data_IF_672937664440
#
_entry.id   IF_672937664440
#
_cell.length_a   1.000
_cell.length_b   1.000
_cell.length_c   1.000
_cell.angle_alpha   90.00
_cell.angle_beta   90.00
_cell.angle_gamma   90.00
#
_symmetry.space_group_name_H-M   'P 1'
#
loop_
_entity.id
_entity.type
_entity.pdbx_description
1 polymer ?
#
# COMPACT_ATOMS: atom_id res chain seq x y z
N UNK A 1 20.89 4.18 9.44
CA UNK A 1 20.35 5.68 8.94
C UNK A 1 21.26 6.24 8.08
N UNK A 2 21.40 6.12 6.53
CA UNK A 2 21.89 6.24 5.58
C UNK A 2 21.89 8.15 5.40
N UNK A 3 22.81 8.67 5.39
CA UNK A 3 22.48 10.12 5.14
C UNK A 3 21.67 10.71 3.71
N UNK A 4 20.61 9.76 3.62
CA UNK A 4 19.78 10.19 2.51
C UNK A 4 19.96 11.92 2.07
N UNK A 5 20.33 12.38 0.80
CA UNK A 5 19.84 13.52 0.18
C UNK A 5 18.33 13.80 0.69
N UNK A 6 18.29 15.39 1.98
CA UNK A 6 17.31 15.68 1.97
C UNK A 6 16.37 15.91 1.17
N UNK A 7 17.17 16.41 -0.22
CA UNK A 7 15.81 16.14 -1.21
C UNK A 7 15.25 14.82 -1.81
N UNK A 8 16.04 13.66 -1.78
CA UNK A 8 15.30 12.57 -1.63
C UNK A 8 14.49 12.20 -0.65
N UNK A 9 14.55 13.01 0.69
CA UNK A 9 13.24 12.92 1.67
C UNK A 9 12.50 13.26 0.89
N UNK A 10 12.10 14.48 0.36
CA UNK A 10 11.05 15.02 0.07
C UNK A 10 9.97 14.27 -0.79
N UNK A 11 10.44 12.81 -1.62
CA UNK A 11 9.99 12.54 -2.42
C UNK A 11 8.86 11.12 -1.67
N UNK A 12 8.93 12.00 -0.77
CA UNK A 12 7.97 10.96 0.56
C UNK A 12 6.82 12.02 0.81
N UNK A 13 6.97 13.41 1.05
CA UNK A 13 6.19 14.30 1.04
C UNK A 13 4.93 13.70 1.06
N UNK A 14 3.98 14.17 1.88
CA UNK A 14 2.54 14.04 1.62
C UNK A 14 1.56 14.86 0.20
N UNK A 15 2.10 15.51 -0.33
CA UNK A 15 1.84 16.42 -1.46
C UNK A 15 2.55 16.30 -2.80
N UNK A 16 1.34 15.91 -3.81
CA UNK A 16 2.13 15.30 -4.67
C UNK A 16 3.15 16.49 -5.57
N UNK A 17 2.18 17.63 -5.54
CA UNK A 17 3.30 18.47 -6.19
C UNK A 17 4.85 18.85 -5.67
N UNK A 18 4.90 18.81 -4.33
CA UNK A 18 6.00 18.96 -3.59
C UNK A 18 7.29 17.94 -4.02
N UNK A 19 6.18 16.52 -3.81
CA UNK A 19 7.19 14.96 -4.77
C UNK A 19 7.76 15.86 -6.24
N UNK A 20 6.64 15.57 -6.72
CA UNK A 20 7.55 16.11 -8.43
C UNK A 20 8.25 17.45 -8.65
N UNK A 21 8.21 18.59 -7.47
CA UNK A 21 9.12 19.63 -7.40
C UNK A 21 10.62 19.17 -7.13
N UNK A 22 10.69 18.04 -5.91
CA UNK A 22 11.91 17.19 -5.80
C UNK A 22 12.45 16.45 -6.42
N UNK A 23 11.54 15.87 -7.77
CA UNK A 23 12.08 14.61 -8.19
C UNK A 23 12.77 15.74 -9.23
N UNK A 24 12.14 16.52 -9.99
CA UNK A 24 12.87 17.26 -10.90
C UNK A 24 13.86 17.53 -10.62
N UNK A 25 13.98 18.56 -9.09
CA UNK A 25 15.47 19.08 -8.38
C UNK A 25 16.44 17.97 -8.35
N UNK A 26 15.64 16.76 -8.32
CA UNK A 26 17.21 15.50 -8.23
C UNK A 26 17.44 14.96 -9.68
N UNK A 27 16.95 15.63 -10.62
CA UNK A 27 17.39 15.47 -12.35
C UNK A 27 17.82 16.25 -12.74
N UNK A 28 18.05 17.63 -12.28
CA UNK A 28 18.44 18.86 -12.48
C UNK A 28 20.22 19.08 -12.04
N UNK A 29 19.58 18.54 -10.50
CA UNK A 29 21.29 18.27 -9.86
C UNK A 29 22.34 17.33 -10.40
N UNK A 30 21.63 16.35 -11.03
CA UNK A 30 22.41 14.83 -12.10
C UNK A 30 23.67 15.81 -12.43
N UNK A 31 24.79 15.51 -12.53
CA UNK A 31 25.63 15.96 -13.41
C UNK A 31 25.97 14.26 -14.46
N UNK A 32 26.04 14.68 -15.47
CA UNK A 32 26.48 14.05 -16.61
C UNK A 32 27.11 12.75 -16.01
N UNK A 33 28.25 12.55 -15.47
CA UNK A 33 29.22 11.50 -15.55
C UNK A 33 28.61 10.72 -14.34
N UNK A 34 27.63 10.82 -13.49
CA UNK A 34 26.66 10.89 -12.32
C UNK A 34 25.22 9.69 -13.07
N UNK A 35 25.05 10.14 -14.32
CA UNK A 35 24.17 9.52 -14.98
C UNK A 35 23.93 8.24 -14.83
N UNK A 36 23.07 7.32 -14.76
CA UNK A 36 22.66 6.27 -14.42
C UNK A 36 22.94 5.43 -15.88
N UNK A 37 24.01 4.28 -16.06
CA UNK A 37 24.22 3.79 -17.33
C UNK A 37 22.45 3.01 -17.58
N UNK A 38 21.88 3.43 -18.68
CA UNK A 38 20.67 2.52 -19.53
C UNK A 38 20.80 1.33 -19.47
N UNK A 39 19.90 0.49 -18.51
CA UNK A 39 19.49 -1.12 -18.64
C UNK A 39 18.22 -1.17 -19.03
N UNK A 40 17.96 -2.45 -19.54
CA UNK A 40 16.14 -2.80 -20.14
C UNK A 40 15.56 -3.12 -18.81
N UNK A 41 15.80 -2.31 -17.71
CA UNK A 41 14.60 -3.09 -16.65
C UNK A 41 13.21 -1.89 -17.16
N UNK A 42 12.45 -2.97 -17.01
CA UNK A 42 10.67 -2.78 -16.94
C UNK A 42 10.37 -3.66 -15.35
N UNK A 43 9.27 -2.43 -15.25
CA UNK A 43 8.60 -3.09 -14.30
C UNK A 43 7.11 -2.48 -14.43
N UNK A 44 6.12 -3.00 -14.81
CA UNK A 44 4.97 -2.04 -14.91
C UNK A 44 3.63 -2.46 -13.85
N UNK A 45 4.10 -2.90 -12.86
CA UNK A 45 2.99 -3.61 -11.90
C UNK A 45 3.77 -3.23 -10.60
N UNK A 46 4.09 -1.94 -10.41
CA UNK A 46 4.25 -0.64 -9.05
C UNK A 46 2.72 -0.93 -8.03
N UNK A 47 2.98 -0.72 -7.47
CA UNK A 47 1.67 -0.30 -6.26
C UNK A 47 2.47 0.76 -5.24
N UNK A 48 1.61 1.78 -5.25
CA UNK A 48 2.12 3.12 -4.49
C UNK A 48 1.68 3.59 -3.13
N UNK A 49 2.05 4.45 -2.60
CA UNK A 49 1.03 5.13 -1.33
C UNK A 49 -0.41 5.75 -1.62
N UNK A 50 -0.59 5.44 -2.83
CA UNK A 50 -1.85 6.02 -2.76
C UNK A 50 -2.83 4.26 -2.85
N UNK A 51 -2.35 3.23 -2.62
CA UNK A 51 -3.21 1.56 -2.15
C UNK A 51 -1.93 1.34 -0.94
N UNK A 52 -1.04 0.79 -1.56
CA UNK A 52 -0.48 0.14 -0.49
C UNK A 52 1.12 0.29 -1.21
N UNK A 53 2.03 0.28 -0.48
CA UNK A 53 3.66 0.29 -1.03
C UNK A 53 4.79 -0.10 0.34
N UNK A 54 5.13 -1.16 0.63
CA UNK A 54 5.80 -1.59 1.58
C UNK A 54 6.87 -0.77 2.32
N UNK A 55 7.34 -0.20 1.09
CA UNK A 55 8.63 0.89 1.56
C UNK A 55 8.26 2.42 1.27
N UNK A 56 6.94 2.61 1.30
CA UNK A 56 5.84 3.67 1.19
C UNK A 56 6.41 4.54 0.44
N UNK A 57 7.21 3.85 -0.70
CA UNK A 57 7.21 4.52 -2.31
C UNK A 57 5.87 5.41 -2.93
N UNK A 58 6.16 6.58 -3.19
CA UNK A 58 5.43 7.21 -3.67
C UNK A 58 5.28 7.21 -5.51
N UNK A 59 4.23 7.32 -6.62
CA UNK A 59 4.73 7.25 -7.99
C UNK A 59 6.17 8.52 -8.10
N UNK A 60 6.41 9.32 -7.30
CA UNK A 60 7.79 10.66 -7.60
C UNK A 60 8.89 9.35 -7.08
N UNK A 61 8.92 8.90 -6.22
CA UNK A 61 10.27 7.76 -6.12
C UNK A 61 10.14 6.75 -6.29
N UNK A 62 9.61 5.82 -6.52
CA UNK A 62 9.55 5.06 -7.48
C UNK A 62 10.16 5.38 -9.52
N UNK A 63 9.48 6.76 -9.74
CA UNK A 63 10.53 7.33 -10.89
C UNK A 63 11.85 7.67 -10.62
N UNK A 64 12.33 8.07 -9.59
CA UNK A 64 13.83 8.12 -8.94
C UNK A 64 14.68 6.95 -8.64
N UNK A 65 13.91 6.08 -8.22
CA UNK A 65 14.56 5.11 -8.21
C UNK A 65 15.28 4.03 -9.61
N UNK A 66 13.67 3.96 -10.33
CA UNK A 66 13.48 2.95 -11.99
C UNK A 66 14.81 4.31 -13.01
N UNK A 67 15.12 5.59 -12.79
CA UNK A 67 16.05 6.61 -12.95
C UNK A 67 17.34 6.33 -12.69
N UNK A 68 17.66 6.02 -12.20
CA UNK A 68 18.73 5.78 -10.74
C UNK A 68 19.36 4.44 -11.04
N UNK A 69 18.42 3.40 -11.47
CA UNK A 69 18.32 1.85 -11.67
C UNK A 69 18.76 1.75 -13.36
N UNK A 70 18.33 3.02 -14.16
CA UNK A 70 18.95 2.96 -15.32
C UNK A 70 17.95 2.56 -16.16
N UNK A 71 16.63 2.02 -15.80
CA UNK A 71 15.11 1.65 -15.97
C UNK A 71 14.63 1.88 -17.50
N UNK A 72 14.24 0.93 -18.60
CA UNK A 72 13.74 1.67 -19.91
C UNK A 72 11.99 2.11 -19.49
N UNK A 73 10.82 0.97 -18.12
CA UNK A 73 9.99 1.94 -17.95
C UNK A 73 9.57 1.34 -16.78
N UNK A 74 8.01 2.02 -16.53
CA UNK A 74 8.26 1.98 -14.62
C UNK A 74 6.34 1.98 -14.97
N UNK A 75 5.17 1.20 -14.79
CA UNK A 75 4.39 1.90 -14.17
C UNK A 75 3.53 1.30 -13.22
N UNK A 76 2.68 1.47 -12.91
CA UNK A 76 1.55 2.00 -11.45
C UNK A 76 0.40 1.17 -11.37
N UNK A 77 -0.12 0.54 -10.20
CA UNK A 77 -1.38 0.24 -10.70
C UNK A 77 -1.94 -0.21 -9.22
N UNK A 78 -2.30 1.01 -8.24
CA UNK A 78 -2.67 0.97 -7.23
C UNK A 78 -4.26 0.15 -6.75
N UNK A 79 -4.57 0.11 -5.91
CA UNK A 79 -5.70 -0.89 -5.69
C UNK A 79 -6.89 -0.24 -5.34
N UNK A 80 -8.10 -0.11 -6.66
CA UNK A 80 -9.46 -0.03 -6.75
C UNK A 80 -9.40 1.75 -6.66
N UNK A 81 -7.91 2.45 -7.34
CA UNK A 81 -8.17 3.58 -7.07
C UNK A 81 -7.33 4.09 -8.78
N UNK A 82 -7.31 5.46 -9.19
CA UNK A 82 -6.83 5.45 -10.35
C UNK A 82 -6.02 7.13 -10.16
N UNK A 83 -5.91 7.47 -8.21
CA UNK A 83 -4.83 8.90 -7.50
C UNK A 83 -3.94 8.85 -8.08
N UNK A 84 -2.95 7.44 -8.50
CA UNK A 84 -1.77 7.78 -8.85
C UNK A 84 -1.71 8.23 -10.03
N UNK A 85 -2.33 8.11 -11.00
CA UNK A 85 -2.27 8.04 -12.20
C UNK A 85 -1.15 9.24 -13.16
N UNK A 86 -1.84 10.37 -12.51
CA UNK A 86 -1.27 11.72 -13.02
C UNK A 86 0.03 12.47 -12.18
N UNK A 87 0.11 11.67 -11.23
CA UNK A 87 2.08 11.83 -10.55
C UNK A 87 2.69 10.83 -11.22
N UNK A 88 2.34 9.61 -11.73
CA UNK A 88 2.64 8.65 -12.54
C UNK A 88 3.44 8.81 -14.11
N UNK A 89 2.88 9.49 -14.37
CA UNK A 89 2.70 10.23 -15.62
C UNK A 89 3.90 10.91 -16.00
N UNK A 90 3.62 12.55 -15.00
CA UNK A 90 4.51 13.11 -15.00
C UNK A 90 5.79 12.98 -14.60
N UNK A 91 5.68 12.39 -13.35
CA UNK A 91 7.21 11.58 -13.01
C UNK A 91 7.87 10.65 -13.86
N UNK A 92 7.07 9.95 -14.45
CA UNK A 92 8.23 9.17 -15.71
C UNK A 92 8.51 10.02 -16.80
N UNK A 93 7.71 11.33 -16.98
CA UNK A 93 7.94 12.77 -18.15
C UNK A 93 9.53 13.21 -17.34
N UNK A 94 9.75 13.57 -15.42
CA UNK A 94 10.74 13.96 -15.09
C UNK A 94 12.20 13.50 -15.85
N UNK A 95 11.85 12.12 -15.07
CA UNK A 95 12.46 10.93 -15.05
C UNK A 95 13.02 10.51 -16.50
N UNK A 96 12.61 10.83 -17.55
CA UNK A 96 12.90 10.48 -19.08
C UNK A 96 12.41 8.95 -19.11
N UNK A 97 11.70 8.46 -18.36
CA UNK A 97 10.99 6.75 -18.30
C UNK A 97 9.82 6.39 -19.33
N UNK A 98 9.83 5.45 -20.06
CA UNK A 98 8.23 5.03 -20.42
C UNK A 98 7.40 4.97 -19.06
N UNK A 99 6.81 5.89 -19.07
CA UNK A 99 5.35 5.43 -18.24
C UNK A 99 4.06 4.88 -18.96
N UNK A 100 3.75 4.10 -17.42
CA UNK A 100 2.19 3.47 -18.08
C UNK A 100 1.67 3.40 -16.84
N UNK A 101 0.22 4.02 -16.57
CA UNK A 101 -0.38 3.87 -15.13
C UNK A 101 -1.78 3.01 -15.26
N UNK A 102 -2.28 2.49 -13.82
CA UNK A 102 -3.77 2.07 -14.07
C UNK A 102 -4.16 1.64 -12.71
N UNK A 103 -4.72 0.73 -12.36
CA UNK A 103 -5.38 -0.17 -11.31
C UNK A 103 -5.18 -1.28 -11.31
N UNK A 104 -5.23 -1.68 -10.65
CA UNK A 104 -5.96 -3.20 -10.11
C UNK A 104 -6.82 -3.66 -8.97
N UNK A 105 -7.24 -4.68 -9.48
CA UNK A 105 -8.85 -5.08 -8.77
C UNK A 105 -8.63 -6.18 -8.14
N UNK A 106 -10.05 -6.66 -7.49
CA UNK A 106 -10.50 -7.80 -6.99
C UNK A 106 -11.52 -8.08 -7.51
N UNK A 107 -11.65 -8.88 -8.54
CA UNK A 107 -13.25 -9.68 -8.91
C UNK A 107 -13.53 -10.90 -8.53
N UNK A 108 -14.64 -11.65 -7.87
CA UNK A 108 -15.13 -12.88 -7.93
C UNK A 108 -15.67 -13.04 -9.66
N UNK A 109 -15.14 -14.03 -10.17
CA UNK A 109 -15.57 -15.00 -11.28
C UNK A 109 -16.38 -15.97 -10.96
N UNK A 110 -17.81 -15.77 -11.01
CA UNK A 110 -18.75 -17.15 -10.89
C UNK A 110 -18.84 -18.49 -11.33
N UNK A 111 -18.21 -18.19 -12.52
CA UNK A 111 -18.34 -19.12 -13.51
C UNK A 111 -17.02 -20.05 -12.77
N UNK A 112 -15.78 -19.57 -12.15
CA UNK A 112 -14.59 -20.60 -11.51
C UNK A 112 -14.51 -20.85 -10.37
N UNK A 113 -16.16 -20.61 -9.55
CA UNK A 113 -15.92 -19.90 -8.18
C UNK A 113 -15.09 -20.86 -6.95
N UNK A 114 -14.77 -22.67 -7.98
CA UNK A 114 -14.18 -23.59 -7.40
C UNK A 114 -12.62 -23.38 -8.02
N UNK A 115 -12.15 -22.48 -8.63
CA UNK A 115 -10.80 -22.30 -9.07
C UNK A 115 -9.87 -21.17 -8.25
N UNK A 116 -8.95 -21.75 -7.82
CA UNK A 116 -8.00 -20.57 -7.48
C UNK A 116 -7.69 -20.22 -8.70
N UNK A 117 -7.28 -18.70 -8.90
CA UNK A 117 -6.35 -18.21 -10.18
C UNK A 117 -5.09 -17.29 -9.48
N UNK A 118 -5.09 -16.27 -9.37
CA UNK A 118 -4.59 -15.62 -9.08
C UNK A 118 -4.17 -15.06 -7.60
N UNK A 119 -5.25 -15.20 -6.85
CA UNK A 119 -5.47 -15.11 -5.38
C UNK A 119 -5.41 -16.40 -4.38
N UNK A 120 -3.96 -16.52 -3.80
CA UNK A 120 -3.53 -17.89 -3.35
C UNK A 120 -4.80 -18.13 -2.07
N UNK A 121 -5.37 -19.50 -2.36
CA UNK A 121 -6.67 -19.73 -0.84
C UNK A 121 -7.77 -19.36 -0.72
N UNK A 122 -7.61 -18.50 -2.02
CA UNK A 122 -9.45 -17.80 -2.34
C UNK A 122 -9.77 -18.53 -4.06
N UNK A 123 -10.44 -19.34 -4.21
CA UNK A 123 -11.19 -19.97 -5.27
C UNK A 123 -12.08 -18.78 -5.66
N UNK A 124 -12.38 -18.71 -6.75
CA UNK A 124 -13.18 -17.48 -7.59
C UNK A 124 -12.58 -16.15 -7.65
N UNK A 125 -11.61 -16.32 -6.73
CA UNK A 125 -10.75 -14.66 -6.57
C UNK A 125 -9.74 -14.88 -7.61
N UNK A 126 -9.86 -13.53 -8.55
CA UNK A 126 -8.95 -12.96 -10.18
C UNK A 126 -8.71 -11.20 -9.46
N UNK A 127 -7.43 -11.41 -9.53
CA UNK A 127 -6.97 -10.32 -9.49
C UNK A 127 -6.97 -9.34 -10.84
N UNK A 128 -7.44 -8.34 -11.47
CA UNK A 128 -7.76 -8.08 -12.61
C UNK A 128 -6.95 -6.62 -12.58
N UNK A 129 -6.23 -6.01 -13.68
CA UNK A 129 -5.33 -5.29 -13.40
C UNK A 129 -5.72 -4.57 -14.74
N UNK A 130 -6.26 -3.02 -14.57
CA UNK A 130 -6.45 -2.39 -15.97
C UNK A 130 -5.31 -1.39 -16.33
N UNK A 131 -4.35 -1.25 -17.62
CA UNK A 131 -3.03 0.06 -17.58
C UNK A 131 -3.66 0.48 -18.90
N UNK A 132 -2.90 1.38 -18.81
CA UNK A 132 -3.01 2.91 -20.38
C UNK A 132 -4.00 3.64 -20.00
N UNK A 133 -4.30 4.25 -18.59
CA UNK A 133 -5.19 4.96 -17.87
C UNK A 133 -4.52 6.51 -18.09
N UNK A 134 -4.47 7.14 -18.60
CA UNK A 134 -3.97 8.54 -19.15
C UNK A 134 -4.55 9.85 -17.84
N UNK A 135 -5.40 9.70 -17.02
CA UNK A 135 -5.73 10.51 -16.22
C UNK A 135 -6.05 10.13 -14.56
N UNK A 136 -5.97 10.89 -13.49
CA UNK A 136 -6.60 10.16 -12.22
C UNK A 136 -8.14 10.39 -12.43
N UNK A 137 -8.66 11.10 -12.94
CA UNK A 137 -10.06 11.46 -13.86
C UNK A 137 -10.61 10.37 -14.58
N UNK A 138 -11.61 9.58 -13.87
CA UNK A 138 -12.34 9.07 -14.67
C UNK A 138 -12.74 8.98 -15.89
N UNK A 139 -12.91 8.86 -16.99
CA UNK A 139 -14.60 8.98 -17.70
C UNK A 139 -15.66 9.00 -16.73
N UNK A 140 -16.84 9.85 -17.63
CA UNK A 140 -18.16 9.63 -17.05
C UNK A 140 -18.49 8.32 -16.66
N UNK A 141 -18.61 7.07 -17.72
CA UNK A 141 -19.27 6.14 -18.05
C UNK A 141 -18.47 5.12 -16.76
N UNK A 142 -17.27 5.17 -16.46
CA UNK A 142 -16.68 4.96 -15.46
C UNK A 142 -16.51 5.16 -14.17
N UNK A 143 -17.17 6.43 -13.69
CA UNK A 143 -16.98 7.29 -12.53
C UNK A 143 -17.75 6.21 -11.65
N UNK A 144 -18.88 6.51 -11.77
CA UNK A 144 -20.19 5.64 -10.74
C UNK A 144 -19.49 3.62 -10.23
N UNK A 145 -18.87 3.02 -11.25
CA UNK A 145 -17.85 1.88 -11.21
C UNK A 145 -16.93 2.83 -10.13
N UNK A 146 -15.99 3.01 -10.45
CA UNK A 146 -14.54 3.14 -9.68
C UNK A 146 -15.34 4.30 -7.74
N UNK A 147 -16.19 4.58 -7.72
CA UNK A 147 -16.65 5.06 -6.58
C UNK A 147 -17.28 4.25 -5.97
N UNK A 148 -18.22 3.34 -6.55
CA UNK A 148 -18.87 1.79 -5.57
C UNK A 148 -17.55 0.85 -5.32
N UNK A 149 -16.51 0.69 -6.27
CA UNK A 149 -15.41 -0.09 -6.00
C UNK A 149 -14.72 0.54 -4.75
N UNK A 150 -14.45 2.16 -5.02
CA UNK A 150 -13.70 2.41 -3.65
C UNK A 150 -15.01 2.70 -2.31
N UNK A 151 -16.05 2.84 -2.11
CA UNK A 151 -16.62 2.73 -1.39
C UNK A 151 -16.67 1.00 -0.65
N UNK A 152 -17.67 0.05 -1.84
CA UNK A 152 -16.94 -1.40 -0.98
C UNK A 152 -15.53 -1.73 -0.28
N UNK A 153 -14.46 -1.58 -0.92
CA UNK A 153 -13.33 -1.57 -0.37
C UNK A 153 -13.53 -1.12 1.34
N UNK A 154 -13.83 0.47 1.11
CA UNK A 154 -13.32 0.92 2.63
C UNK A 154 -14.65 0.56 3.77
N UNK A 155 -15.90 -0.41 3.41
CA UNK A 155 -17.05 -0.89 3.80
C UNK A 155 -15.79 -2.21 4.29
N UNK A 156 -15.81 -2.68 3.67
CA UNK A 156 -15.06 -4.23 4.03
C UNK A 156 -13.86 -4.17 5.01
N UNK A 157 -13.13 -3.21 4.85
CA UNK A 157 -12.26 -2.61 5.62
C UNK A 157 -12.48 -2.37 7.22
N UNK A 158 -13.97 -0.96 7.28
CA UNK A 158 -14.80 -0.68 8.66
C UNK A 158 -15.49 -1.91 9.62
N UNK A 159 -15.49 -3.04 9.01
CA UNK A 159 -16.11 -4.11 9.34
C UNK A 159 -15.18 -4.87 9.69
N UNK A 160 -14.09 -5.32 8.98
CA UNK A 160 -13.05 -5.57 9.43
C UNK A 160 -12.57 -5.26 10.96
N UNK A 161 -12.78 -3.87 10.76
CA UNK A 161 -11.65 -2.91 11.86
C UNK A 161 -12.60 -3.16 13.32
N UNK A 162 -14.04 -3.44 12.66
CA UNK A 162 -15.12 -3.50 14.11
C UNK A 162 -14.67 -4.60 14.89
N UNK A 163 -14.75 -5.95 14.29
CA UNK A 163 -14.50 -7.25 14.46
C UNK A 163 -13.26 -7.39 15.13
N UNK A 164 -12.33 -7.07 14.53
CA UNK A 164 -10.76 -6.76 15.22
C UNK A 164 -10.67 -5.71 16.48
N UNK A 165 -11.28 -5.04 16.72
CA UNK A 165 -11.40 -4.05 17.45
C UNK A 165 -12.13 -5.04 19.22
N UNK A 166 -12.75 -5.90 18.31
CA UNK A 166 -13.58 -6.82 19.80
C UNK A 166 -12.89 -7.52 19.83
N UNK A 167 -11.79 -8.16 18.72
CA UNK A 167 -11.29 -8.98 19.48
C UNK A 167 -9.54 -8.44 20.29
N UNK A 168 -9.52 -7.52 20.00
CA UNK A 168 -8.02 -6.85 20.30
C UNK A 168 -8.37 -5.77 21.67
N UNK A 169 -9.48 -5.96 22.26
CA UNK A 169 -9.80 -5.54 23.23
C UNK A 169 -8.55 -5.35 24.34
N UNK A 170 -7.79 -4.26 25.02
CA UNK A 170 -8.35 -2.89 24.99
C UNK A 170 -8.19 -2.26 24.00
N UNK A 171 -7.30 -2.89 22.64
CA UNK A 171 -6.90 -1.88 21.90
C UNK A 171 -7.79 -1.98 20.75
N UNK A 172 -8.09 -0.47 20.46
CA UNK A 172 -8.95 -0.55 19.45
C UNK A 172 -8.94 0.70 18.61
N UNK A 173 -9.15 0.95 17.42
CA UNK A 173 -8.76 1.87 16.65
C UNK A 173 -10.25 2.50 15.93
N UNK A 174 -10.26 3.58 15.40
CA UNK A 174 -11.43 4.64 14.36
C UNK A 174 -10.88 4.38 13.20
N UNK A 175 -11.59 4.13 12.22
CA UNK A 175 -11.24 3.68 10.63
C UNK A 175 -10.69 5.33 9.96
N UNK A 176 -11.87 6.15 10.36
CA UNK A 176 -11.17 7.20 9.99
C UNK A 176 -10.35 8.09 10.65
N UNK A 177 -10.17 8.24 11.90
CA UNK A 177 -9.30 8.51 12.36
C UNK A 177 -7.75 8.39 12.49
N UNK A 178 -7.62 7.02 12.61
CA UNK A 178 -6.87 5.83 12.87
C UNK A 178 -5.70 5.51 11.14
N UNK A 179 -7.02 5.09 11.02
CA UNK A 179 -6.31 4.69 9.77
C UNK A 179 -6.05 5.48 8.06
N UNK A 180 -7.43 6.33 7.87
CA UNK A 180 -6.99 6.68 6.55
C UNK A 180 -6.03 7.87 6.43
N UNK A 181 -5.81 8.73 7.89
CA UNK A 181 -4.12 9.50 7.08
C UNK A 181 -3.33 8.64 6.88
N UNK A 182 -3.38 7.44 7.13
CA UNK A 182 -2.04 6.64 6.89
C UNK A 182 -1.85 6.48 5.00
N UNK A 183 -2.79 6.78 4.15
CA UNK A 183 -2.93 6.67 2.74
C UNK A 183 -3.25 8.19 2.42
N UNK A 184 -2.27 8.70 1.30
CA UNK A 184 -3.05 9.67 0.64
C UNK A 184 -4.42 9.56 0.10
N UNK A 185 -5.44 10.33 -0.03
CA UNK A 185 -6.23 10.59 -0.56
C UNK A 185 -7.86 9.13 0.03
N UNK A 186 -7.38 8.78 1.05
CA UNK A 186 -8.27 7.65 1.67
C UNK A 186 -8.44 6.22 1.39
N UNK A 187 -8.03 5.81 0.62
CA UNK A 187 -7.37 4.58 -0.15
C UNK A 187 -6.98 3.36 0.92
N UNK A 188 -7.16 2.95 2.11
CA UNK A 188 -6.65 2.41 3.23
C UNK A 188 -7.05 0.94 2.67
N UNK A 189 -6.06 0.17 3.18
CA UNK A 189 -6.07 -1.21 2.70
C UNK A 189 -5.38 -2.19 4.06
N UNK A 190 -5.80 -3.17 4.19
CA UNK A 190 -5.20 -4.18 5.16
C UNK A 190 -4.27 -3.86 5.95
N UNK A 191 -2.95 -3.30 5.56
CA UNK A 191 -1.79 -3.07 5.81
C UNK A 191 -1.72 -1.85 6.55
N UNK A 192 -2.76 -0.80 6.31
CA UNK A 192 -2.75 0.34 6.82
C UNK A 192 -3.28 0.20 8.46
N UNK A 193 -4.64 -0.54 8.58
CA UNK A 193 -5.12 -0.98 9.61
C UNK A 193 -4.06 -1.84 10.82
N UNK A 194 -3.40 -2.53 9.87
CA UNK A 194 -2.42 -3.38 10.71
C UNK A 194 -0.79 -1.61 10.96
N UNK A 195 -0.73 -1.19 11.01
CA UNK A 195 -0.21 0.07 10.65
C UNK A 195 -0.67 0.83 12.88
N UNK A 196 -2.04 1.04 11.73
CA UNK A 196 -2.84 1.50 13.15
C UNK A 196 -3.11 0.81 14.34
N UNK A 197 -2.94 -0.37 13.81
CA UNK A 197 -3.36 -1.37 15.38
C UNK A 197 -1.96 -1.39 16.25
N UNK A 198 -0.47 -1.52 15.27
CA UNK A 198 0.60 -1.25 16.33
C UNK A 198 1.07 0.05 17.10
N UNK A 199 -0.25 0.92 16.40
CA UNK A 199 0.74 2.32 16.49
C UNK A 199 -0.40 2.28 18.41
N UNK A 200 -1.53 1.91 17.82
CA UNK A 200 -2.43 1.83 19.43
C UNK A 200 -2.46 0.50 20.25
N UNK A 201 -1.77 -0.19 19.88
CA UNK A 201 -1.19 -1.20 21.13
C UNK A 201 0.40 -0.23 21.82
N UNK A 202 1.10 0.30 20.85
CA UNK A 202 2.38 1.00 21.22
C UNK A 202 1.85 1.87 22.64
N UNK A 203 0.77 2.77 22.41
CA UNK A 203 0.17 3.85 22.97
C UNK A 203 -0.58 3.47 24.11
N UNK A 204 -1.02 2.37 24.02
CA UNK A 204 -1.36 1.56 25.07
C UNK A 204 -0.31 1.03 26.39
N UNK A 205 0.49 0.27 25.50
CA UNK A 205 1.27 -0.23 26.28
C UNK A 205 2.79 0.13 25.57
N UNK A 206 3.27 0.96 26.80
CA UNK A 206 4.64 1.53 26.39
C UNK A 206 5.48 1.10 26.63
N UNK A 207 5.52 0.08 28.03
CA UNK A 207 6.39 -0.39 27.93
C UNK A 207 6.62 -2.17 27.45
N UNK A 208 7.63 -2.27 26.71
CA UNK A 208 8.06 -3.08 25.68
C UNK A 208 7.43 -4.78 26.53
N UNK A 209 7.55 -4.91 27.42
CA UNK A 209 7.35 -6.39 28.18
C UNK A 209 5.85 -6.44 28.03
N UNK A 210 5.24 -5.56 28.19
CA UNK A 210 3.86 -5.53 27.89
C UNK A 210 2.86 -5.62 26.71
N UNK A 211 3.53 -4.53 25.82
CA UNK A 211 3.11 -4.77 24.48
C UNK A 211 3.48 -6.32 23.95
N UNK A 212 4.31 -7.37 23.95
CA UNK A 212 5.13 -8.34 23.42
C UNK A 212 4.18 -8.97 24.30
N UNK A 213 3.94 -9.20 25.71
CA UNK A 213 2.97 -10.15 26.36
C UNK A 213 1.36 -9.77 25.92
N UNK A 214 0.46 -8.76 25.20
CA UNK A 214 0.05 -8.22 24.73
C UNK A 214 -0.54 -9.05 23.58
N UNK A 215 0.55 -9.11 22.33
CA UNK A 215 0.46 -9.69 21.32
C UNK A 215 1.15 -11.39 21.73
N UNK A 216 1.61 -11.21 22.04
CA UNK A 216 1.75 -12.88 22.46
C UNK A 216 0.81 -13.75 22.70
N UNK A 217 -0.04 -12.78 23.38
CA UNK A 217 -1.54 -13.64 24.21
C UNK A 217 -2.44 -13.48 22.81
N UNK A 218 -2.88 -12.07 22.24
CA UNK A 218 -3.83 -12.23 21.29
C UNK A 218 -3.27 -13.24 20.20
N UNK A 219 -2.25 -13.80 19.71
CA UNK A 219 -1.35 -14.22 18.54
C UNK A 219 -1.59 -15.49 19.12
N UNK A 220 -1.09 -15.90 20.13
CA UNK A 220 -1.03 -17.36 20.63
C UNK A 220 0.33 -17.88 20.40
N UNK A 221 1.36 -16.59 20.70
CA UNK A 221 2.68 -16.80 20.17
C UNK A 221 3.88 -17.18 21.23
N UNK A 222 4.62 -17.50 21.51
CA UNK A 222 6.01 -17.67 22.35
C UNK A 222 6.09 -16.57 22.56
N UNK A 223 6.44 -15.48 23.30
CA UNK A 223 7.07 -13.82 23.84
C UNK A 223 8.21 -13.38 22.81
N UNK A 224 9.66 -14.79 22.86
CA UNK A 224 10.47 -14.44 22.05
C UNK A 224 9.89 -14.21 20.46
N UNK A 225 9.09 -15.13 19.99
CA UNK A 225 8.80 -15.17 18.44
C UNK A 225 8.30 -13.64 18.15
N UNK A 226 7.47 -12.87 19.39
CA UNK A 226 6.87 -11.69 19.09
C UNK A 226 8.32 -11.02 19.01
N UNK A 227 8.38 -10.59 20.02
CA UNK A 227 10.01 -9.95 20.33
C UNK A 227 11.46 -9.70 19.18
N UNK A 228 10.88 -10.93 18.11
CA UNK A 228 11.80 -10.73 17.12
C UNK A 228 11.01 -10.56 15.86
N UNK A 229 10.00 -10.60 15.81
CA UNK A 229 9.28 -10.02 14.34
C UNK A 229 8.84 -7.92 14.92
N UNK A 230 8.61 -7.82 16.21
CA UNK A 230 7.96 -6.28 16.91
C UNK A 230 9.23 -5.84 16.71
N UNK A 231 9.16 -5.22 15.52
CA UNK A 231 10.42 -3.83 15.35
C UNK A 231 9.98 -2.86 16.72
N UNK A 232 10.98 -1.36 16.60
CA UNK A 232 10.73 -0.32 17.20
C UNK A 232 9.54 0.62 16.66
N UNK A 233 9.43 0.49 15.27
CA UNK A 233 8.74 1.58 14.67
C UNK A 233 7.10 0.78 14.48
N UNK A 234 5.95 1.23 14.52
CA UNK A 234 4.70 0.59 13.98
C UNK A 234 4.66 -0.20 12.47
N UNK A 235 4.25 -0.96 12.35
CA UNK A 235 5.13 -2.22 11.27
C UNK A 235 3.47 -2.90 10.69
N UNK A 236 3.18 -3.43 9.45
CA UNK A 236 2.11 -4.29 9.07
C UNK A 236 2.78 -5.44 9.47
N UNK A 237 2.66 -6.18 10.58
CA UNK A 237 3.76 -7.27 10.53
C UNK A 237 2.22 -8.52 9.88
N UNK A 238 3.18 -9.41 9.39
CA UNK A 238 2.50 -10.69 8.23
C UNK A 238 1.76 -11.71 9.70
N UNK A 239 2.81 -11.69 10.55
CA UNK A 239 2.16 -12.30 11.46
C UNK A 239 0.97 -12.01 12.10
N UNK A 240 0.42 -10.66 12.63
CA UNK A 240 -0.69 -10.19 12.96
C UNK A 240 -1.83 -10.51 11.72
N UNK A 241 -1.43 -9.93 10.52
CA UNK A 241 -2.19 -10.49 9.66
C UNK A 241 -2.82 -11.39 9.47
N UNK A 242 -1.26 -12.82 9.54
CA UNK A 242 -2.01 -13.80 9.03
C UNK A 242 -2.94 -14.48 10.27
N UNK A 243 -2.44 -14.29 11.01
CA UNK A 243 -3.93 -14.52 12.60
C UNK A 243 -4.86 -13.86 12.28
N UNK A 244 -4.92 -12.56 12.27
CA UNK A 244 -6.00 -11.83 12.14
C UNK A 244 -7.27 -11.80 10.82
N UNK A 245 -6.52 -11.61 9.80
CA UNK A 245 -7.24 -11.05 9.02
C UNK A 245 -7.69 -12.09 7.63
N UNK A 246 -6.56 -13.42 7.64
CA UNK A 246 -6.72 -14.15 6.99
C UNK A 246 -7.56 -15.35 6.90
N UNK A 247 -7.89 -16.85 5.97
CA UNK A 247 -8.80 -17.55 6.51
C UNK A 247 -8.63 -17.79 7.87
N UNK A 248 -9.61 -17.49 8.58
CA UNK A 248 -9.78 -18.13 9.72
C UNK A 248 -9.99 -17.22 11.07
N UNK A 249 -9.04 -16.29 10.27
CA UNK A 249 -8.79 -15.30 11.32
C UNK A 249 -10.26 -14.08 11.56
N UNK A 250 -10.32 -13.36 12.71
CA UNK A 250 -11.97 -12.80 13.05
C UNK A 250 -11.94 -10.98 12.53
N UNK A 251 -10.97 -11.18 11.68
CA UNK A 251 -11.40 -10.04 10.53
C UNK A 251 -11.42 -10.60 8.98
N UNK A 252 -11.92 -11.85 8.90
CA UNK A 252 -11.86 -12.66 7.35
C UNK A 252 -13.47 -12.71 7.24
N UNK A 253 -13.24 -12.47 6.15
CA UNK A 253 -14.95 -12.81 5.37
C UNK A 253 -14.90 -13.64 4.35
N UNK A 254 -15.36 -15.06 3.82
CA UNK A 254 -15.30 -15.56 2.66
C UNK A 254 -16.02 -14.55 1.40
N UNK A 255 -14.79 -14.38 0.65
CA UNK A 255 -15.63 -13.95 -0.79
C UNK A 255 -17.02 -14.54 -1.46
N UNK A 256 -17.44 -13.71 -1.74
CA UNK A 256 -18.93 -14.66 -2.62
C UNK A 256 -19.86 -15.24 -1.17
N UNK A 257 -20.10 -15.07 0.41
CA UNK A 257 -20.97 -15.33 1.04
C UNK A 257 -22.10 -14.02 0.92
#
# INVERSE_FOLDING_TARGET
>A
MDDQNPLEQELFASDAVRRLQALQRLIEAERPQDAPRRQYGVNLHCHTIYSYNGYGHSPASLAWLAHREGWYALGTVDFDVLDAVDETLSACQIASLRGCAGLETRAFYHKGADIEFNSPGEPGVIYYVGVGFTSSQPPEAARATLEEMRRRAAERNRDMVERINGYLDPVIIDYARDVLPLTPSGNATERHILIAYDIAARRLFPERRDLVSFWAKKLEMPHEAVEQFLGDAPFPHDAIRSRLMKRGGVGYVQPGA
#
